data_IF_998687019516
#
_entry.id   IF_998687019516
#
_cell.length_a   1.000
_cell.length_b   1.000
_cell.length_c   1.000
_cell.angle_alpha   90.00
_cell.angle_beta   90.00
_cell.angle_gamma   90.00
#
_symmetry.space_group_name_H-M   'P 1'
#
loop_
_entity.id
_entity.type
_entity.pdbx_description
1 polymer ?
#
# COMPACT_ATOMS: atom_id res chain seq x y z
N UNK A 1 2.16 15.68 11.47
CA UNK A 1 3.06 14.64 12.26
C UNK A 1 4.06 15.31 13.37
N UNK A 2 3.85 14.48 14.30
CA UNK A 2 4.88 15.00 15.57
C UNK A 2 6.79 14.33 15.35
N UNK A 3 7.66 15.12 15.94
CA UNK A 3 8.65 14.43 15.90
C UNK A 3 8.87 13.03 16.33
N UNK A 4 9.37 12.34 15.31
CA UNK A 4 9.93 10.62 15.59
C UNK A 4 8.75 9.81 14.74
N UNK A 5 7.94 10.32 14.66
CA UNK A 5 6.89 10.06 13.99
C UNK A 5 7.07 9.36 12.00
N UNK A 6 6.08 8.34 11.80
CA UNK A 6 5.87 8.25 10.82
C UNK A 6 3.93 8.16 10.26
N UNK A 7 3.75 8.22 8.99
CA UNK A 7 2.50 8.55 8.23
C UNK A 7 2.06 7.41 8.56
N UNK A 8 2.62 6.29 7.62
CA UNK A 8 2.45 4.98 7.47
C UNK A 8 2.71 4.22 7.15
N UNK A 9 3.24 3.10 7.34
CA UNK A 9 4.11 1.71 6.80
C UNK A 9 4.60 2.05 5.63
N UNK A 10 5.95 1.68 5.29
CA UNK A 10 6.32 1.43 3.64
C UNK A 10 5.71 1.01 2.84
N UNK A 11 4.48 1.58 1.50
CA UNK A 11 3.48 0.90 0.79
C UNK A 11 3.10 1.70 -0.50
N UNK A 12 2.61 1.09 -1.51
CA UNK A 12 2.17 1.72 -2.40
C UNK A 12 -0.04 1.05 -2.91
N UNK A 13 -0.65 1.69 -3.64
CA UNK A 13 -1.80 1.61 -3.75
C UNK A 13 -1.87 0.92 -5.06
N UNK A 14 -2.42 -0.24 -5.69
CA UNK A 14 -2.50 -0.77 -6.72
C UNK A 14 -4.65 0.04 -7.64
N UNK A 15 -4.96 1.03 -6.51
CA UNK A 15 -6.14 1.75 -7.49
C UNK A 15 -5.83 2.55 -7.27
N UNK A 16 -5.58 3.55 -5.80
CA UNK A 16 -5.92 4.70 -5.13
C UNK A 16 -4.72 5.73 -5.58
N UNK A 17 -4.43 6.49 -6.42
CA UNK A 17 -3.42 7.69 -6.39
C UNK A 17 -3.65 7.70 -4.92
N UNK A 18 -2.06 9.03 -4.48
CA UNK A 18 -2.15 9.38 -3.57
C UNK A 18 -1.41 11.07 -3.64
N UNK A 19 -1.72 11.72 -3.08
CA UNK A 19 -0.88 13.06 -3.07
C UNK A 19 -0.48 13.60 -1.86
N UNK A 20 0.43 14.14 -1.59
CA UNK A 20 0.74 15.27 -0.75
C UNK A 20 1.22 16.29 -0.77
N UNK A 21 0.21 17.20 -0.06
CA UNK A 21 1.37 19.02 -0.20
C UNK A 21 1.94 19.41 1.50
N UNK A 22 3.62 19.92 1.30
CA UNK A 22 4.03 19.85 2.37
C UNK A 22 3.67 21.27 3.04
N UNK A 23 3.16 21.87 4.42
CA UNK A 23 2.50 22.98 4.79
C UNK A 23 3.76 23.63 5.13
N UNK A 24 4.07 23.10 6.12
CA UNK A 24 4.93 23.51 7.15
C UNK A 24 5.62 22.67 7.57
N UNK A 25 7.32 22.65 8.27
CA UNK A 25 8.22 21.64 8.86
C UNK A 25 8.83 20.87 7.76
N UNK A 26 9.78 19.91 8.52
CA UNK A 26 10.36 19.27 7.51
C UNK A 26 10.05 17.37 7.65
N UNK A 27 10.23 17.21 6.59
CA UNK A 27 9.96 15.82 6.37
C UNK A 27 11.25 14.84 5.75
N UNK A 28 11.30 13.40 5.39
CA UNK A 28 11.94 12.76 5.36
C UNK A 28 11.30 11.49 4.44
N UNK A 29 11.05 11.73 2.83
CA UNK A 29 10.49 10.58 2.09
C UNK A 29 11.05 9.54 1.93
N UNK A 30 10.69 8.48 1.78
CA UNK A 30 11.55 7.22 1.00
C UNK A 30 10.58 6.74 0.02
N UNK A 31 11.03 6.71 -1.42
CA UNK A 31 10.12 6.52 -2.61
C UNK A 31 11.23 5.67 -3.36
N UNK A 32 10.49 4.53 -3.14
CA UNK A 32 11.34 3.70 -4.10
C UNK A 32 12.96 3.45 -3.73
N UNK A 33 14.08 3.49 -4.13
CA UNK A 33 14.72 3.63 -3.94
C UNK A 33 15.87 5.03 -3.15
N UNK A 34 14.84 6.05 -3.50
CA UNK A 34 15.33 7.44 -2.86
C UNK A 34 15.17 7.67 -1.40
N UNK A 35 15.92 8.50 -1.04
CA UNK A 35 15.31 8.94 0.42
C UNK A 35 15.70 10.63 -0.10
N UNK A 36 14.67 11.35 0.03
CA UNK A 36 14.69 12.75 0.19
C UNK A 36 13.86 13.51 1.08
N UNK A 37 14.51 14.30 1.82
CA UNK A 37 13.99 15.67 2.52
C UNK A 37 13.11 16.46 1.99
N UNK A 38 12.05 16.42 2.81
CA UNK A 38 10.90 17.75 2.37
C UNK A 38 10.31 18.72 3.18
N UNK A 39 10.33 20.04 2.41
CA UNK A 39 9.55 20.92 3.23
C UNK A 39 8.72 21.79 2.30
N UNK A 40 8.25 22.65 3.00
CA UNK A 40 7.12 23.47 2.67
C UNK A 40 6.51 24.27 1.54
N UNK A 41 5.87 23.82 0.90
CA UNK A 41 5.45 23.71 -0.64
C UNK A 41 5.69 22.86 -1.75
N UNK A 42 6.40 21.75 -1.10
CA UNK A 42 6.78 20.24 -1.71
C UNK A 42 5.57 19.80 -1.70
N UNK A 43 5.56 18.95 -3.01
CA UNK A 43 4.26 18.18 -3.72
C UNK A 43 4.73 17.06 -3.73
N UNK A 44 4.22 15.98 -3.27
CA UNK A 44 4.42 14.35 -3.61
C UNK A 44 3.42 13.91 -4.37
N UNK A 45 3.56 12.95 -5.51
CA UNK A 45 2.42 12.38 -6.08
C UNK A 45 3.12 10.90 -6.26
N UNK A 46 1.61 10.09 -5.81
CA UNK A 46 2.00 8.71 -5.85
C UNK A 46 0.91 7.87 -6.79
N UNK A 47 1.15 7.17 -8.03
CA UNK A 47 0.74 7.19 -9.45
C UNK A 47 0.32 5.55 -9.02
N UNK A 48 -1.18 5.39 -9.08
CA UNK A 48 -1.43 3.51 -9.70
C UNK A 48 -1.52 3.33 -10.85
N UNK A 49 -1.63 1.99 -11.00
CA UNK A 49 -0.75 1.04 -10.29
C UNK A 49 0.51 0.74 -9.85
N UNK A 50 0.87 1.41 -10.48
CA UNK A 50 2.90 0.70 -11.20
C UNK A 50 3.94 2.18 -10.01
N UNK A 51 3.05 2.81 -9.45
CA UNK A 51 4.30 3.83 -8.30
C UNK A 51 5.07 3.22 -7.72
N UNK A 52 6.19 4.04 -7.18
CA UNK A 52 7.14 3.50 -6.11
C UNK A 52 6.42 3.49 -4.94
N UNK A 53 6.92 2.59 -4.03
CA UNK A 53 5.74 2.50 -2.74
C UNK A 53 6.75 3.97 -2.22
N UNK A 54 6.06 4.26 -1.08
CA UNK A 54 6.54 5.72 -0.42
C UNK A 54 6.73 4.98 1.26
N UNK A 55 7.13 6.42 1.81
CA UNK A 55 7.46 6.37 4.03
C UNK A 55 7.72 7.55 3.69
N UNK A 56 6.80 8.42 4.36
CA UNK A 56 7.03 9.57 4.94
C UNK A 56 7.35 9.74 6.34
N UNK A 57 8.51 9.73 6.75
CA UNK A 57 9.04 10.26 8.70
C UNK A 57 9.16 11.55 8.49
N UNK A 58 9.15 11.65 10.30
CA UNK A 58 9.86 13.19 10.67
C UNK A 58 10.69 12.78 11.21
N UNK A 59 12.21 12.34 11.40
CA UNK A 59 13.41 12.95 11.64
C UNK A 59 13.45 13.95 12.62
N UNK A 60 13.04 15.39 12.75
CA UNK A 60 13.33 16.17 12.88
C UNK A 60 12.65 16.48 14.08
N UNK A 61 12.95 17.97 14.41
CA UNK A 61 12.86 18.29 16.03
C UNK A 61 11.68 19.39 15.95
N UNK A 62 10.83 19.81 14.61
CA UNK A 62 9.44 20.48 14.60
C UNK A 62 8.36 19.62 14.02
N UNK A 63 6.84 19.97 14.58
CA UNK A 63 6.12 19.08 13.44
C UNK A 63 6.01 19.39 12.55
N UNK A 64 6.09 18.18 11.14
CA UNK A 64 5.30 18.36 9.83
C UNK A 64 4.00 18.12 9.51
N UNK A 65 3.55 19.33 9.15
CA UNK A 65 2.55 19.58 8.70
C UNK A 65 1.92 19.49 7.14
N UNK A 66 1.00 18.69 6.80
CA UNK A 66 0.82 18.40 5.26
C UNK A 66 -0.59 17.85 5.30
N UNK A 67 -1.16 18.52 4.23
CA UNK A 67 -2.49 17.80 3.55
C UNK A 67 -1.98 16.67 2.99
N UNK A 68 -2.97 15.47 2.77
CA UNK A 68 -2.67 13.96 2.08
C UNK A 68 -4.35 13.70 1.52
N UNK A 69 -4.51 13.51 0.40
CA UNK A 69 -5.61 13.22 -0.24
C UNK A 69 -5.24 12.13 -1.43
N UNK A 70 -6.46 11.59 -1.86
CA UNK A 70 -5.94 10.55 -3.17
C UNK A 70 -7.55 10.31 -3.12
N UNK A 71 -7.45 9.14 -4.08
CA UNK A 71 -8.39 8.42 -4.49
C UNK A 71 -9.29 7.66 -3.42
N UNK A 72 -10.59 7.59 -3.48
CA UNK A 72 -11.42 6.73 -2.27
C UNK A 72 -12.02 6.10 -2.75
N UNK A 73 -11.76 4.49 -3.92
CA UNK A 73 -12.21 3.85 -4.39
C UNK A 73 -12.58 2.79 -3.55
N UNK A 74 -14.00 2.38 -4.04
CA UNK A 74 -14.87 1.26 -3.54
C UNK A 74 -13.72 -0.37 -2.67
N UNK A 75 -12.74 -0.24 -3.92
CA UNK A 75 -11.51 -1.61 -4.23
C UNK A 75 -10.82 -1.04 -4.00
N UNK A 76 -9.73 -1.50 -3.18
CA UNK A 76 -8.18 -1.30 -3.72
C UNK A 76 -7.63 -2.20 -2.58
N UNK A 77 -5.81 -2.21 -3.60
CA UNK A 77 -4.89 -3.41 -2.50
C UNK A 77 -3.76 -2.41 -2.31
N UNK A 78 -3.16 -2.25 -1.09
CA UNK A 78 -1.99 -1.72 -0.55
C UNK A 78 -1.33 -3.00 -0.46
N UNK A 79 -0.14 -2.45 -0.87
CA UNK A 79 1.28 -3.20 -0.81
C UNK A 79 2.34 -3.07 0.22
N UNK A 80 2.30 -3.55 1.20
CA UNK A 80 3.93 -3.24 1.77
C UNK A 80 4.86 -4.44 1.79
N UNK A 81 5.42 -4.09 1.10
CA UNK A 81 6.57 -5.14 0.73
C UNK A 81 7.79 -4.92 1.54
N UNK A 82 8.17 -3.83 2.60
CA UNK A 82 8.96 -4.30 3.82
C UNK A 82 8.80 -5.05 4.50
N UNK A 83 7.50 -5.30 4.84
CA UNK A 83 6.75 -6.41 5.89
C UNK A 83 6.12 -7.78 5.18
N UNK A 84 5.98 -7.47 3.96
CA UNK A 84 5.80 -8.91 2.80
C UNK A 84 4.21 -8.99 3.49
N UNK A 85 3.21 -7.87 3.77
CA UNK A 85 1.93 -7.81 3.59
C UNK A 85 0.94 -7.34 2.68
N UNK A 86 -0.24 -7.35 2.38
CA UNK A 86 -0.92 -6.66 1.43
C UNK A 86 -2.44 -6.28 2.31
N UNK A 87 -3.36 -5.13 2.34
CA UNK A 87 -4.17 -4.78 2.27
C UNK A 87 -4.95 -5.01 1.39
N UNK A 88 -6.43 -6.18 1.22
CA UNK A 88 -7.73 -6.04 0.50
C UNK A 88 -8.61 -4.73 1.18
N UNK A 89 -8.82 -3.76 -0.02
CA UNK A 89 -10.14 -2.70 0.69
C UNK A 89 -10.99 -3.53 -0.73
N UNK A 90 -12.40 -3.34 0.39
CA UNK A 90 -13.72 -3.48 -0.38
C UNK A 90 -14.74 -2.95 0.15
N UNK A 91 -16.40 -2.87 -0.30
CA UNK A 91 -16.98 -2.23 -0.02
C UNK A 91 -17.58 -2.32 1.40
N UNK A 92 -17.39 -3.99 1.81
CA UNK A 92 -17.76 -4.40 2.88
C UNK A 92 -16.83 -4.72 4.48
N UNK A 93 -15.32 -5.23 3.89
CA UNK A 93 -14.65 -4.79 4.65
C UNK A 93 -12.83 -4.76 4.43
N UNK A 94 -12.04 -5.00 5.20
CA UNK A 94 -10.78 -4.78 5.19
C UNK A 94 -9.88 -5.99 5.44
N UNK A 95 -9.66 -6.78 4.43
CA UNK A 95 -8.66 -7.74 4.89
C UNK A 95 -6.99 -8.00 4.68
N UNK A 96 -6.35 -8.50 5.49
CA UNK A 96 -4.92 -8.11 6.05
C UNK A 96 -4.29 -9.83 5.15
N UNK A 97 -3.62 -10.27 4.10
CA UNK A 97 -3.01 -10.48 3.32
C UNK A 97 -1.36 -11.04 4.13
N UNK A 98 -1.65 -12.16 4.41
CA UNK A 98 0.21 -12.17 4.59
C UNK A 98 0.87 -12.97 3.38
N UNK A 99 1.78 -12.27 2.62
CA UNK A 99 2.76 -12.68 1.64
C UNK A 99 3.26 -14.17 1.38
N UNK A 100 3.57 -14.45 3.12
CA UNK A 100 4.41 -15.30 3.26
C UNK A 100 3.38 -16.70 3.31
N UNK A 101 2.09 -16.83 3.45
CA UNK A 101 1.11 -17.55 3.49
C UNK A 101 0.31 -17.91 2.19
N UNK A 102 0.33 -16.49 1.53
CA UNK A 102 -0.25 -16.35 0.09
C UNK A 102 0.37 -17.73 -1.31
N UNK A 103 -0.01 -17.96 -1.63
CA UNK A 103 0.07 -18.52 -2.91
C UNK A 103 -0.29 -18.16 -4.28
N UNK A 104 0.96 -17.54 -5.07
CA UNK A 104 0.78 -16.84 -6.13
C UNK A 104 0.37 -17.79 -6.82
N UNK A 105 -0.71 -17.64 -8.18
CA UNK A 105 -1.26 -18.79 -9.03
C UNK A 105 -1.58 -17.59 -10.32
N UNK A 106 -1.24 -18.62 -11.31
CA UNK A 106 -2.12 -17.72 -12.51
C UNK A 106 -3.37 -18.02 -12.64
N UNK A 107 -4.01 -17.56 -13.64
CA UNK A 107 -5.66 -17.70 -13.94
C UNK A 107 -5.86 -18.76 -14.12
N UNK A 108 -4.58 -19.55 -14.62
CA UNK A 108 -5.14 -21.08 -15.11
C UNK A 108 -5.10 -22.17 -13.67
N UNK A 109 -3.98 -21.54 -12.88
CA UNK A 109 -3.87 -22.66 -11.51
C UNK A 109 -4.83 -22.71 -11.13
N UNK A 110 -5.51 -21.33 -11.20
CA UNK A 110 -7.57 -21.34 -10.23
C UNK A 110 -8.31 -21.66 -10.92
N UNK A 111 -8.66 -22.36 -12.58
CA UNK A 111 -9.54 -22.84 -12.81
C UNK A 111 -9.61 -24.13 -12.97
N UNK A 112 -10.76 -24.73 -11.81
CA UNK A 112 -10.51 -26.07 -11.94
C UNK A 112 -10.70 -26.60 -13.12
N UNK A 113 -10.06 -27.70 -13.70
CA UNK A 113 -10.45 -28.61 -14.76
C UNK A 113 -11.27 -29.55 -14.72
N UNK A 114 -12.69 -28.98 -15.32
CA UNK A 114 -14.12 -29.32 -15.08
C UNK A 114 -14.12 -30.72 -16.32
N UNK A 115 -12.93 -30.57 -17.13
CA UNK A 115 -13.08 -31.58 -18.38
C UNK A 115 -12.94 -33.21 -17.81
N UNK A 116 -12.55 -33.63 -16.78
CA UNK A 116 -13.22 -34.62 -16.07
C UNK A 116 -13.98 -34.60 -14.63
N UNK A 117 -15.08 -35.46 -15.18
CA UNK A 117 -16.14 -35.14 -14.43
C UNK A 117 -16.19 -36.14 -12.64
N UNK A 118 -15.12 -35.19 -12.31
CA UNK A 118 -15.30 -35.62 -10.64
C UNK A 118 -15.59 -34.27 -9.45
N UNK A 119 -16.06 -35.10 -8.63
CA UNK A 119 -17.04 -33.98 -7.52
C UNK A 119 -16.54 -33.23 -6.72
N UNK A 120 -16.44 -31.67 -6.72
CA UNK A 120 -16.11 -30.48 -6.03
C UNK A 120 -15.39 -30.65 -4.72
N UNK A 121 -14.61 -29.61 -4.83
CA UNK A 121 -14.24 -28.77 -3.13
C UNK A 121 -14.24 -30.22 -2.08
N UNK A 122 -13.65 -30.79 -1.70
CA UNK A 122 -13.07 -31.03 -0.64
C UNK A 122 -11.29 -30.73 -0.35
N UNK A 123 -11.48 -30.13 0.73
CA UNK A 123 -10.26 -29.65 1.27
C UNK A 123 -10.01 -27.65 1.17
N UNK A 124 -10.59 -26.92 2.02
CA UNK A 124 -10.18 -26.35 2.96
C UNK A 124 -10.73 -26.37 3.94
N UNK A 125 -10.08 -27.35 4.91
CA UNK A 125 -9.85 -27.03 6.45
C UNK A 125 -8.76 -28.05 6.71
N UNK A 126 -7.42 -26.97 7.06
CA UNK A 126 -6.16 -26.85 7.39
C UNK A 126 -5.96 -25.65 8.50
#
# INVERSE_FOLDING_TARGET
MSPGKESCAYHRHERNEEVLLILSGQGRAEIGDEVIDVGAADVMGFAAPDGPPNHLTNPFQEHLVYVMGGESSAFDVAHFPKIGKRLVFSDTDISLIDGQASKAMSFADWLVDRSSGDQGIQALSG
#
